data_IF_221746380477
#
_entry.id   IF_221746380477
#
_cell.length_a   1.000
_cell.length_b   1.000
_cell.length_c   1.000
_cell.angle_alpha   90.00
_cell.angle_beta   90.00
_cell.angle_gamma   90.00
#
_symmetry.space_group_name_H-M   'P 1'
#
loop_
_entity.id
_entity.type
_entity.pdbx_description
1 polymer ?
#
# COMPACT_ATOMS: atom_id res chain seq x y z
N UNK A 1 34.98 14.19 -4.89
CA UNK A 1 34.56 12.84 -5.98
C UNK A 1 34.22 11.24 -5.18
N UNK A 2 35.23 10.96 -4.25
CA UNK A 2 34.40 9.52 -3.99
C UNK A 2 33.48 9.52 -3.26
N UNK A 3 33.27 10.82 -1.60
CA UNK A 3 31.71 10.81 -1.16
C UNK A 3 30.48 11.19 -1.98
N UNK A 4 30.84 12.03 -3.21
CA UNK A 4 29.79 12.23 -4.28
C UNK A 4 29.13 10.51 -4.44
N UNK A 5 30.40 10.07 -5.31
CA UNK A 5 30.06 8.24 -5.97
C UNK A 5 29.32 8.02 -5.04
N UNK A 6 29.70 8.12 -3.31
CA UNK A 6 29.06 6.61 -2.72
C UNK A 6 27.65 7.37 -2.12
N UNK A 7 27.61 8.51 -1.85
CA UNK A 7 25.91 9.03 -2.06
C UNK A 7 25.31 8.77 -3.01
N UNK A 8 25.52 8.74 -4.36
CA UNK A 8 24.73 8.18 -5.53
C UNK A 8 24.55 6.79 -5.45
N UNK A 9 25.50 6.28 -5.49
CA UNK A 9 25.26 4.29 -4.99
C UNK A 9 24.47 4.34 -3.79
N UNK A 10 24.18 4.87 -2.76
CA UNK A 10 23.55 4.72 -1.76
C UNK A 10 22.16 5.48 -2.04
N UNK A 11 21.62 6.42 -2.47
CA UNK A 11 20.14 6.91 -3.09
C UNK A 11 19.77 5.94 -4.25
N UNK A 12 20.94 5.21 -4.94
CA UNK A 12 20.11 4.29 -6.21
C UNK A 12 19.80 3.40 -5.50
N UNK A 13 20.36 2.29 -4.26
CA UNK A 13 20.14 1.31 -3.66
C UNK A 13 18.99 1.35 -2.98
N UNK A 14 18.89 2.81 -2.16
CA UNK A 14 17.20 2.78 -1.28
C UNK A 14 16.29 3.21 -2.48
N UNK A 15 16.34 3.38 -3.65
CA UNK A 15 15.26 3.48 -4.41
C UNK A 15 15.16 2.53 -4.86
N UNK A 16 15.89 1.97 -5.37
CA UNK A 16 15.76 0.55 -6.22
C UNK A 16 15.03 -1.03 -5.11
N UNK A 17 15.72 -0.50 -3.57
CA UNK A 17 14.77 -1.02 -2.93
C UNK A 17 13.49 -1.06 -2.63
N UNK A 18 13.01 0.19 -2.33
CA UNK A 18 11.66 0.92 -1.71
C UNK A 18 10.98 0.55 -3.26
N UNK A 19 11.62 0.53 -4.69
CA UNK A 19 10.20 0.03 -5.42
C UNK A 19 10.02 -1.22 -5.49
N UNK A 20 10.94 -1.88 -5.40
CA UNK A 20 10.74 -3.12 -5.21
C UNK A 20 9.77 -3.52 -4.12
N UNK A 21 9.74 -3.36 -2.80
CA UNK A 21 9.13 -2.95 -1.89
C UNK A 21 7.73 -3.04 -2.08
N UNK A 22 7.37 -1.89 -2.67
CA UNK A 22 6.32 -1.45 -3.54
C UNK A 22 5.55 -2.00 -4.02
N UNK A 23 6.37 -2.56 -5.38
CA UNK A 23 5.31 -3.52 -6.74
C UNK A 23 4.94 -4.83 -6.06
N UNK A 24 5.90 -5.39 -4.95
CA UNK A 24 5.69 -6.43 -3.77
C UNK A 24 4.27 -6.13 -3.56
N UNK A 25 4.16 -5.01 -2.36
CA UNK A 25 2.89 -4.48 -1.72
C UNK A 25 1.68 -4.74 -2.86
N UNK A 26 1.68 -3.97 -3.70
CA UNK A 26 1.03 -3.45 -4.80
C UNK A 26 0.25 -4.77 -5.29
N UNK A 27 1.17 -5.24 -5.79
CA UNK A 27 0.94 -6.95 -6.45
C UNK A 27 -0.13 -7.91 -5.60
N UNK A 28 0.41 -7.70 -3.95
CA UNK A 28 -0.54 -8.53 -3.22
C UNK A 28 -1.61 -8.05 -2.86
N UNK A 29 -1.66 -6.60 -2.70
CA UNK A 29 -2.64 -6.08 -2.59
C UNK A 29 -4.26 -6.28 -3.78
N UNK A 30 -4.22 -6.27 -4.78
CA UNK A 30 -4.63 -6.14 -5.83
C UNK A 30 -4.64 -7.75 -6.32
N UNK A 31 -4.07 -8.70 -5.87
CA UNK A 31 -4.26 -10.14 -5.42
C UNK A 31 -5.37 -10.47 -4.43
N UNK A 32 -5.43 -9.69 -3.58
CA UNK A 32 -6.42 -10.01 -2.43
C UNK A 32 -7.33 -9.74 -2.14
N UNK A 33 -7.61 -8.61 -2.96
CA UNK A 33 -8.91 -8.10 -3.86
C UNK A 33 -9.60 -9.02 -4.95
N UNK A 34 -8.74 -9.39 -5.65
CA UNK A 34 -9.02 -10.35 -6.85
C UNK A 34 -9.69 -11.63 -6.29
N UNK A 35 -9.34 -12.04 -4.92
CA UNK A 35 -9.45 -13.05 -4.46
C UNK A 35 -10.85 -12.89 -3.59
N UNK A 36 -10.93 -11.84 -2.89
CA UNK A 36 -12.12 -11.28 -2.22
C UNK A 36 -13.83 -11.17 -3.95
N UNK A 37 -13.21 -11.40 -4.48
CA UNK A 37 -14.04 -11.27 -5.47
C UNK A 37 -14.83 -9.73 -6.18
N UNK A 38 -13.90 -8.63 -5.67
CA UNK A 38 -14.31 -7.37 -5.80
C UNK A 38 -13.68 -6.74 -7.39
N UNK A 39 -12.78 -7.65 -7.83
CA UNK A 39 -11.88 -7.39 -9.16
C UNK A 39 -12.51 -8.89 -10.26
N UNK A 40 -12.21 -8.31 -11.29
CA UNK A 40 -12.96 -9.79 -12.27
C UNK A 40 -11.65 -10.55 -12.24
N UNK A 41 -12.35 -11.83 -12.52
CA UNK A 41 -11.12 -13.04 -11.82
C UNK A 41 -10.12 -13.22 -12.45
N UNK A 42 -10.07 -12.22 -13.57
CA UNK A 42 -8.26 -12.43 -14.08
C UNK A 42 -7.53 -11.65 -13.34
N UNK A 43 -7.47 -10.89 -12.22
CA UNK A 43 -6.34 -10.91 -11.39
C UNK A 43 -6.26 -11.79 -10.28
N UNK A 44 -6.87 -12.92 -10.48
CA UNK A 44 -6.89 -13.78 -9.56
C UNK A 44 -6.21 -15.21 -10.35
N UNK A 45 -5.68 -14.94 -11.27
CA UNK A 45 -4.39 -15.85 -11.82
C UNK A 45 -3.35 -15.89 -11.71
N UNK A 46 -2.57 -16.73 -10.58
CA UNK A 46 -1.50 -16.79 -10.24
C UNK A 46 -0.93 -17.51 -11.50
N UNK A 47 0.56 -17.48 -11.78
CA UNK A 47 1.14 -18.32 -12.18
C UNK A 47 1.57 -19.90 -11.92
N UNK A 48 1.40 -20.57 -12.28
CA UNK A 48 0.90 -21.74 -11.69
C UNK A 48 2.33 -22.48 -10.94
N UNK A 49 3.31 -22.21 -11.42
CA UNK A 49 4.78 -22.76 -10.80
C UNK A 49 5.89 -21.36 -9.55
N UNK A 50 5.12 -20.58 -9.93
CA UNK A 50 5.83 -19.02 -8.62
C UNK A 50 4.58 -19.14 -7.84
N UNK A 51 3.55 -19.24 -8.14
CA UNK A 51 2.01 -18.38 -7.21
C UNK A 51 2.00 -17.13 -7.41
N UNK A 52 2.89 -16.04 -7.97
CA UNK A 52 2.86 -14.92 -8.35
C UNK A 52 2.06 -14.52 -9.24
N UNK A 53 0.92 -13.17 -8.65
CA UNK A 53 0.25 -12.71 -9.73
C UNK A 53 0.34 -12.07 -10.69
N UNK A 54 0.62 -12.58 -11.94
CA UNK A 54 1.48 -12.22 -12.81
C UNK A 54 0.86 -11.03 -13.40
N UNK A 55 -0.53 -11.35 -13.79
CA UNK A 55 -1.23 -10.11 -14.32
C UNK A 55 -1.10 -8.96 -13.42
N UNK A 56 -1.44 -8.95 -12.42
CA UNK A 56 -0.97 -7.33 -11.26
C UNK A 56 0.29 -6.87 -11.18
N UNK A 57 1.36 -7.77 -11.19
CA UNK A 57 2.88 -7.34 -11.61
C UNK A 57 2.48 -6.44 -12.98
N UNK A 58 2.55 -7.06 -14.06
CA UNK A 58 1.97 -6.21 -15.20
C UNK A 58 1.07 -5.37 -15.82
N UNK A 59 0.04 -5.15 -14.66
CA UNK A 59 -0.10 -3.87 -14.58
C UNK A 59 0.15 -2.87 -14.04
N UNK A 60 0.59 -3.39 -12.83
CA UNK A 60 1.62 -2.44 -12.06
C UNK A 60 2.56 -1.42 -13.54
N UNK A 61 3.33 -2.30 -13.46
CA UNK A 61 4.27 -1.96 -14.56
C UNK A 61 3.77 -1.07 -15.79
N UNK A 62 2.94 -1.53 -16.27
CA UNK A 62 2.31 -0.55 -17.28
C UNK A 62 2.07 0.62 -17.11
N UNK A 63 1.36 0.60 -15.81
CA UNK A 63 1.33 1.92 -15.16
C UNK A 63 2.16 2.82 -14.45
N UNK A 64 3.27 2.43 -14.36
CA UNK A 64 4.29 3.00 -13.88
C UNK A 64 5.15 3.43 -15.36
N UNK A 65 4.85 2.44 -16.34
CA UNK A 65 6.15 3.42 -17.56
C UNK A 65 5.30 4.32 -17.89
N UNK A 66 3.34 4.59 -18.08
CA UNK A 66 2.90 5.33 -19.07
C UNK A 66 2.95 6.86 -17.81
N UNK A 67 3.34 6.53 -16.47
CA UNK A 67 3.15 7.67 -15.55
C UNK A 67 4.15 9.20 -15.84
N UNK A 68 5.30 9.07 -16.12
CA UNK A 68 6.22 9.48 -16.99
C UNK A 68 5.88 10.63 -17.98
N UNK A 69 4.41 9.95 -18.90
CA UNK A 69 4.47 10.41 -20.06
C UNK A 69 3.17 11.61 -19.60
N UNK A 70 2.53 11.76 -18.75
CA UNK A 70 1.53 12.31 -18.47
C UNK A 70 1.69 13.97 -18.04
N UNK A 71 3.19 13.76 -17.81
CA UNK A 71 3.73 14.94 -17.59
C UNK A 71 3.88 15.45 -16.23
N UNK A 72 4.69 16.83 -15.85
CA UNK A 72 5.03 16.73 -14.29
C UNK A 72 3.47 17.68 -13.41
N UNK A 73 2.85 18.16 -13.99
CA UNK A 73 1.56 18.69 -13.21
C UNK A 73 0.72 17.73 -13.53
N UNK A 74 0.27 17.02 -14.41
CA UNK A 74 -0.22 15.82 -13.53
C UNK A 74 -0.08 15.11 -12.45
N UNK A 75 1.00 14.83 -12.70
CA UNK A 75 1.99 14.07 -11.47
C UNK A 75 1.98 14.62 -10.34
N UNK A 76 2.42 15.33 -10.04
CA UNK A 76 2.26 16.52 -8.66
C UNK A 76 0.62 16.31 -8.27
N UNK A 77 -0.38 16.39 -9.54
CA UNK A 77 -2.23 16.23 -8.98
C UNK A 77 -2.43 15.24 -8.72
N UNK A 78 -2.19 13.93 -9.26
CA UNK A 78 -2.29 12.45 -9.01
C UNK A 78 -1.62 11.75 -7.86
N UNK A 79 -0.24 12.59 -7.86
CA UNK A 79 0.59 12.23 -6.25
C UNK A 79 -0.84 12.68 -4.82
N UNK A 80 -0.68 14.49 -4.99
CA UNK A 80 -1.21 14.92 -4.13
C UNK A 80 -2.72 14.22 -3.61
N UNK A 81 -3.71 13.77 -4.81
CA UNK A 81 -4.74 13.00 -4.35
C UNK A 81 -4.42 11.39 -4.14
N UNK A 82 -3.57 10.82 -4.71
CA UNK A 82 -3.14 9.89 -4.35
C UNK A 82 -2.79 10.00 -2.37
N UNK A 83 -1.89 11.04 -2.00
CA UNK A 83 -1.78 10.64 -0.84
C UNK A 83 -3.15 11.62 0.39
N UNK A 84 -4.05 12.27 -0.29
CA UNK A 84 -4.97 12.33 0.84
C UNK A 84 -6.35 11.09 0.93
N UNK A 85 -6.01 10.13 -0.37
CA UNK A 85 -6.72 9.21 -0.40
C UNK A 85 -6.30 8.06 0.57
N UNK A 86 -4.75 7.86 0.67
CA UNK A 86 -4.55 7.09 1.75
C UNK A 86 -4.29 7.67 2.86
N UNK A 87 -4.40 8.57 3.02
CA UNK A 87 -4.97 8.95 4.44
C UNK A 87 -6.59 8.72 4.67
N UNK A 88 -7.17 8.85 3.94
CA UNK A 88 -8.46 8.58 4.70
C UNK A 88 -8.55 6.28 4.04
N UNK A 89 -7.73 6.08 3.54
CA UNK A 89 -7.88 4.74 3.44
C UNK A 89 -7.21 3.57 4.95
N UNK A 90 -6.51 4.67 5.40
CA UNK A 90 -6.01 4.87 6.49
C UNK A 90 -6.72 5.00 8.00
N UNK A 91 -7.96 6.13 7.77
CA UNK A 91 -8.75 6.06 8.78
C UNK A 91 -9.74 5.06 8.86
N UNK A 92 -9.70 4.55 7.79
CA UNK A 92 -11.25 3.46 7.41
C UNK A 92 -10.03 2.01 7.91
N UNK A 93 -9.01 2.13 7.23
CA UNK A 93 -8.17 0.84 8.49
C UNK A 93 -8.15 0.89 10.21
N UNK A 94 -8.20 2.31 10.73
CA UNK A 94 -8.30 2.13 12.48
C UNK A 94 -9.26 2.10 12.44
N UNK A 95 -10.73 2.35 11.88
CA UNK A 95 -11.94 2.17 12.69
C UNK A 95 -12.32 1.17 12.32
N UNK A 96 -12.13 0.28 11.64
CA UNK A 96 -12.16 -1.35 11.19
C UNK A 96 -11.26 -2.08 11.95
N UNK A 97 -10.74 -1.81 12.23
CA UNK A 97 -9.48 -2.24 13.37
C UNK A 97 -10.16 -2.13 14.55
N UNK A 98 -10.35 -0.88 15.25
CA UNK A 98 -11.66 -0.74 16.35
C UNK A 98 -12.61 -1.25 16.75
N UNK A 99 -13.91 -1.42 15.54
CA UNK A 99 -15.05 -2.26 15.14
C UNK A 99 -14.36 -3.34 15.61
N UNK A 100 -13.50 -4.37 14.80
CA UNK A 100 -13.20 -5.63 14.82
C UNK A 100 -12.42 -6.25 16.63
N UNK A 101 -11.64 -5.19 17.18
CA UNK A 101 -11.41 -4.98 18.59
C UNK A 101 -12.55 -5.20 19.11
N UNK A 102 -13.84 -4.83 19.09
CA UNK A 102 -14.66 -4.58 19.62
C UNK A 102 -16.18 -5.46 19.54
N UNK A 103 -15.73 -6.11 18.71
CA UNK A 103 -17.03 -7.08 18.29
C UNK A 103 -16.75 -9.14 18.53
N UNK A 104 -15.63 -8.82 18.95
CA UNK A 104 -14.84 -10.35 19.01
C UNK A 104 -14.34 -10.30 20.38
N UNK A 105 -15.38 -11.21 21.38
CA UNK A 105 -15.09 -11.70 22.80
C UNK A 105 -14.82 -13.11 22.50
N UNK A 106 -14.16 -14.03 21.23
CA UNK A 106 -14.40 -15.25 21.33
C UNK A 106 -13.40 -15.77 20.39
N UNK A 107 -12.20 -14.68 19.73
CA UNK A 107 -11.15 -15.67 18.73
C UNK A 107 -9.63 -15.21 20.19
N UNK A 108 -9.09 -16.10 19.95
CA UNK A 108 -7.76 -16.53 20.88
C UNK A 108 -6.56 -15.68 20.75
N UNK A 109 -7.00 -13.81 20.08
CA UNK A 109 -5.87 -13.15 20.04
C UNK A 109 -6.74 -11.76 20.90
N UNK A 110 -7.21 -11.79 21.83
CA UNK A 110 -7.79 -10.95 22.64
C UNK A 110 -6.70 -10.54 23.54
N UNK A 111 -5.12 -9.82 23.07
CA UNK A 111 -4.38 -8.43 23.98
C UNK A 111 -5.12 -7.12 24.23
N UNK A 112 -5.35 -6.77 25.16
CA UNK A 112 -5.76 -5.17 25.20
C UNK A 112 -4.70 -4.02 24.89
N UNK A 113 -3.47 -4.58 24.52
CA UNK A 113 -2.69 -3.76 23.98
C UNK A 113 -2.88 -3.42 22.56
N UNK A 114 -3.35 -4.12 21.70
CA UNK A 114 -3.76 -3.84 20.56
C UNK A 114 -4.65 -3.25 20.31
N UNK A 115 -5.97 -3.21 21.11
CA UNK A 115 -6.89 -1.59 21.51
C UNK A 115 -6.64 -0.36 21.76
N UNK A 116 -5.16 -0.65 22.70
CA UNK A 116 -4.94 0.87 22.54
C UNK A 116 -3.89 1.08 21.51
N UNK A 117 -3.52 0.39 20.97
CA UNK A 117 -2.37 0.90 19.75
C UNK A 117 -3.83 1.15 18.62
N UNK A 118 -4.49 0.20 18.37
CA UNK A 118 -5.57 1.10 17.22
C UNK A 118 -6.36 2.24 17.70
N UNK A 119 -6.59 2.41 18.70
CA UNK A 119 -7.21 3.44 19.06
C UNK A 119 -6.46 4.96 19.02
N UNK A 120 -5.13 4.85 19.64
CA UNK A 120 -3.77 5.83 19.43
C UNK A 120 -3.70 5.87 17.78
N UNK A 121 -3.52 4.99 16.88
CA UNK A 121 -3.64 4.77 15.62
C UNK A 121 -5.18 5.79 14.65
N UNK A 122 -6.16 5.43 15.09
CA UNK A 122 -7.42 6.00 14.86
C UNK A 122 -7.62 7.87 15.34
N UNK A 123 -7.09 8.11 16.33
CA UNK A 123 -6.60 9.67 16.32
C UNK A 123 -6.11 10.21 15.94
N UNK A 124 -4.14 9.51 15.62
CA UNK A 124 -3.33 9.95 14.92
C UNK A 124 -4.06 10.25 13.69
N UNK A 125 -4.37 9.33 12.82
CA UNK A 125 -5.18 9.00 11.14
C UNK A 125 -6.19 10.44 11.30
N UNK A 126 -7.39 10.64 12.46
CA UNK A 126 -8.55 11.54 12.82
C UNK A 126 -7.58 13.05 12.26
N UNK A 127 -6.54 12.85 13.31
CA UNK A 127 -5.77 14.26 12.82
C UNK A 127 -4.93 14.53 11.66
N UNK A 128 -4.51 13.95 11.35
CA UNK A 128 -4.24 13.81 10.02
C UNK A 128 -5.00 14.34 8.54
N UNK A 129 -6.30 13.74 8.94
CA UNK A 129 -7.08 13.97 8.13
C UNK A 129 -7.57 15.27 7.79
N UNK A 130 -7.61 16.20 9.35
CA UNK A 130 -8.27 17.25 9.42
C UNK A 130 -6.90 18.54 9.55
N UNK A 131 -5.57 18.23 9.31
CA UNK A 131 -4.50 19.04 9.00
C UNK A 131 -4.48 19.29 7.53
#
# INVERSE_FOLDING_TARGET
>A
FVGLAVLIVAILMGIFTGLNGFFMSSSRLLFSMGRASVMPSVFKKLHPKYNTPYISIIFILVLALAAPWLGRTALTWIVDMSSTGVSIAYFITCLSAFKLFSYDKRSMMYHPKYKTFAIIGAIIAGIFLGL
#
